data_IF_504419800893
#
_entry.id   IF_504419800893
#
_cell.length_a   1.000
_cell.length_b   1.000
_cell.length_c   1.000
_cell.angle_alpha   90.00
_cell.angle_beta   90.00
_cell.angle_gamma   90.00
#
_symmetry.space_group_name_H-M   'P 1'
#
loop_
_entity.id
_entity.type
_entity.pdbx_description
1 polymer ?
#
# COMPACT_ATOMS: atom_id res chain seq x y z
N UNK A 1 -31.84 -12.67 -21.58
CA UNK A 1 -30.64 -13.23 -21.79
C UNK A 1 -30.62 -14.11 -22.06
N UNK A 2 -29.79 -14.41 -23.42
CA UNK A 2 -29.19 -15.23 -24.29
C UNK A 2 -28.28 -16.20 -23.65
N UNK A 3 -28.29 -17.56 -23.49
CA UNK A 3 -27.39 -18.70 -23.06
C UNK A 3 -27.02 -19.50 -24.37
N UNK A 4 -25.64 -19.93 -24.30
CA UNK A 4 -25.10 -20.72 -24.76
C UNK A 4 -25.15 -22.09 -24.35
N UNK A 5 -24.92 -23.47 -24.49
CA UNK A 5 -24.18 -24.84 -23.67
C UNK A 5 -22.67 -24.66 -23.79
N UNK A 6 -22.30 -25.00 -22.67
CA UNK A 6 -20.90 -25.24 -23.16
C UNK A 6 -20.92 -26.48 -21.80
N UNK A 7 -19.65 -27.66 -21.89
CA UNK A 7 -19.66 -28.86 -20.99
C UNK A 7 -18.00 -28.63 -20.78
N UNK A 8 -18.31 -29.24 -19.29
CA UNK A 8 -16.29 -29.74 -18.95
C UNK A 8 -16.51 -31.31 -18.57
N UNK A 9 -15.75 -31.86 -17.90
CA UNK A 9 -15.53 -32.96 -17.27
C UNK A 9 -16.99 -33.41 -16.81
N UNK A 10 -17.82 -32.51 -16.03
CA UNK A 10 -18.64 -32.79 -14.62
C UNK A 10 -20.08 -32.68 -15.58
N UNK A 11 -20.27 -32.51 -16.93
CA UNK A 11 -21.70 -32.32 -17.79
C UNK A 11 -21.49 -31.05 -18.41
N UNK A 12 -22.66 -30.48 -18.51
CA UNK A 12 -22.81 -28.85 -19.98
C UNK A 12 -23.51 -28.65 -18.71
N UNK A 13 -23.50 -27.18 -19.09
CA UNK A 13 -23.71 -26.28 -18.06
C UNK A 13 -24.16 -25.18 -19.02
N UNK A 14 -24.67 -23.94 -18.66
CA UNK A 14 -25.76 -22.97 -19.11
C UNK A 14 -24.96 -21.81 -19.65
N UNK A 15 -24.08 -20.74 -20.28
CA UNK A 15 -23.54 -19.81 -19.39
C UNK A 15 -23.98 -18.45 -20.46
N UNK A 16 -23.43 -17.44 -20.65
CA UNK A 16 -24.58 -16.14 -20.99
C UNK A 16 -23.60 -16.33 -22.10
N UNK A 17 -24.69 -15.62 -23.04
CA UNK A 17 -24.09 -16.23 -25.02
C UNK A 17 -23.22 -15.33 -25.30
N UNK A 18 -23.22 -13.80 -24.23
CA UNK A 18 -22.58 -13.06 -24.12
C UNK A 18 -21.02 -12.77 -24.18
N UNK A 19 -20.66 -13.69 -22.84
CA UNK A 19 -19.55 -13.52 -22.02
C UNK A 19 -18.63 -14.64 -22.39
N UNK A 20 -17.16 -14.17 -22.63
CA UNK A 20 -15.73 -15.24 -22.67
C UNK A 20 -15.23 -16.39 -22.08
N UNK A 21 -16.31 -16.40 -20.42
CA UNK A 21 -15.86 -17.31 -19.94
C UNK A 21 -16.89 -18.91 -20.24
N UNK A 22 -16.31 -19.89 -19.98
CA UNK A 22 -16.96 -21.16 -19.83
C UNK A 22 -17.44 -21.54 -18.70
N UNK A 23 -17.37 -23.34 -19.05
CA UNK A 23 -18.11 -23.91 -17.94
C UNK A 23 -17.56 -23.97 -16.73
N UNK A 24 -16.33 -24.14 -16.44
CA UNK A 24 -15.95 -23.89 -15.21
C UNK A 24 -16.01 -22.89 -14.31
N UNK A 25 -15.46 -21.49 -15.24
CA UNK A 25 -15.96 -20.15 -14.30
C UNK A 25 -17.35 -20.19 -14.23
N UNK A 26 -18.67 -20.48 -14.90
CA UNK A 26 -20.12 -21.00 -14.98
C UNK A 26 -20.22 -22.09 -13.21
N UNK A 27 -19.37 -22.33 -13.79
CA UNK A 27 -19.47 -23.30 -11.74
C UNK A 27 -19.47 -22.88 -11.01
N UNK A 28 -18.46 -21.81 -10.99
CA UNK A 28 -17.40 -21.21 -9.71
C UNK A 28 -18.63 -19.99 -9.15
N UNK A 29 -18.93 -19.84 -10.29
CA UNK A 29 -19.72 -18.39 -10.14
C UNK A 29 -21.18 -18.55 -9.27
N UNK A 30 -21.58 -19.87 -9.75
CA UNK A 30 -22.97 -20.39 -9.29
C UNK A 30 -22.96 -21.14 -7.91
N UNK A 31 -21.43 -21.70 -7.45
CA UNK A 31 -20.84 -22.56 -6.02
C UNK A 31 -20.60 -21.52 -5.22
N UNK A 32 -20.33 -20.29 -5.46
CA UNK A 32 -19.73 -19.41 -4.82
C UNK A 32 -20.30 -17.85 -4.56
N UNK A 33 -21.35 -17.76 -4.27
CA UNK A 33 -22.47 -16.84 -3.86
C UNK A 33 -22.32 -16.13 -2.88
N UNK A 34 -20.70 -15.65 -2.74
CA UNK A 34 -19.96 -14.96 -1.14
C UNK A 34 -19.54 -13.83 -1.47
N UNK A 35 -20.03 -12.07 -1.19
CA UNK A 35 -19.53 -11.09 -1.04
C UNK A 35 -19.75 -10.89 -2.80
N UNK A 36 -20.69 -11.43 -3.43
CA UNK A 36 -20.88 -11.09 -4.96
C UNK A 36 -20.89 -9.70 -4.84
N UNK A 37 -20.03 -8.84 -6.11
CA UNK A 37 -20.09 -7.24 -6.68
C UNK A 37 -19.51 -6.54 -5.82
N UNK A 38 -18.90 -7.18 -4.27
CA UNK A 38 -18.01 -6.31 -3.42
C UNK A 38 -16.71 -7.33 -3.00
N UNK A 39 -16.50 -8.28 -3.09
CA UNK A 39 -15.12 -9.22 -2.62
C UNK A 39 -14.76 -10.17 -4.16
N UNK A 40 -14.73 -9.41 -5.08
CA UNK A 40 -14.44 -9.60 -6.12
C UNK A 40 -12.94 -10.20 -6.51
N UNK A 41 -12.10 -10.72 -7.45
CA UNK A 41 -10.75 -11.10 -7.64
C UNK A 41 -10.84 -9.79 -7.87
N UNK A 42 -9.24 -9.14 -7.51
CA UNK A 42 -8.65 -7.85 -7.57
C UNK A 42 -8.48 -7.60 -9.26
N UNK A 43 -8.69 -6.29 -9.59
CA UNK A 43 -8.23 -6.35 -11.23
C UNK A 43 -6.95 -6.48 -11.45
N UNK A 44 -5.92 -6.32 -10.17
CA UNK A 44 -4.15 -6.63 -10.41
C UNK A 44 -4.08 -8.04 -10.65
N UNK A 45 -4.78 -8.69 -10.16
CA UNK A 45 -4.55 -10.27 -10.62
C UNK A 45 -5.17 -10.63 -11.86
N UNK A 46 -6.46 -10.21 -12.29
CA UNK A 46 -6.55 -10.34 -13.72
C UNK A 46 -5.48 -9.41 -15.12
N UNK A 47 -4.88 -8.49 -14.51
CA UNK A 47 -3.58 -7.71 -15.25
C UNK A 47 -2.87 -8.91 -15.44
N UNK A 48 -2.31 -9.21 -14.20
CA UNK A 48 -1.26 -9.89 -13.60
C UNK A 48 -1.50 -11.66 -14.63
N UNK A 49 -2.66 -12.28 -14.84
CA UNK A 49 -2.75 -13.46 -15.64
C UNK A 49 -2.27 -12.72 -17.15
N UNK A 50 -3.62 -11.89 -17.84
CA UNK A 50 -3.03 -11.82 -18.89
C UNK A 50 -1.61 -11.42 -19.57
N UNK A 51 -0.51 -10.65 -18.61
CA UNK A 51 0.57 -10.17 -18.31
C UNK A 51 1.20 -12.16 -18.35
N UNK A 52 1.56 -13.38 -17.40
CA UNK A 52 1.61 -14.43 -17.23
C UNK A 52 1.15 -15.51 -18.72
N UNK A 53 0.02 -15.59 -18.82
CA UNK A 53 -0.60 -15.88 -19.97
C UNK A 53 0.44 -15.50 -21.71
N UNK A 54 0.06 -14.19 -21.73
CA UNK A 54 1.30 -14.16 -22.84
C UNK A 54 2.51 -14.40 -22.28
N UNK A 55 3.17 -13.73 -21.44
CA UNK A 55 4.70 -14.74 -21.48
C UNK A 55 4.34 -16.52 -21.38
N UNK A 56 3.67 -17.07 -21.24
CA UNK A 56 3.56 -18.65 -21.22
C UNK A 56 3.16 -19.29 -22.69
N UNK A 57 2.70 -18.09 -23.91
CA UNK A 57 2.67 -18.74 -24.67
C UNK A 57 3.76 -18.09 -25.44
N UNK A 58 4.46 -17.20 -25.33
CA UNK A 58 5.71 -16.85 -25.78
C UNK A 58 6.97 -17.94 -25.63
N UNK A 59 6.84 -18.68 -23.99
CA UNK A 59 7.95 -19.49 -23.64
C UNK A 59 7.89 -20.68 -24.50
N UNK A 60 6.23 -21.27 -24.65
CA UNK A 60 5.96 -22.21 -24.85
C UNK A 60 6.41 -22.11 -26.89
N UNK A 61 5.97 -21.31 -27.33
CA UNK A 61 6.34 -20.86 -28.81
C UNK A 61 8.03 -21.10 -29.33
N UNK A 62 8.53 -20.67 -28.29
CA UNK A 62 9.80 -20.86 -28.23
C UNK A 62 10.85 -22.76 -28.16
N UNK A 63 9.65 -23.16 -26.98
CA UNK A 63 10.40 -24.43 -26.68
C UNK A 63 9.51 -25.27 -27.59
N UNK A 64 8.62 -25.30 -27.80
CA UNK A 64 7.45 -26.63 -28.65
C UNK A 64 6.67 -25.41 -29.88
N UNK A 65 7.31 -24.98 -30.85
CA UNK A 65 6.70 -24.01 -31.76
C UNK A 65 5.82 -25.15 -32.72
N UNK A 66 6.09 -26.30 -32.52
CA UNK A 66 5.17 -27.43 -33.14
C UNK A 66 3.79 -27.50 -32.83
N UNK A 67 3.38 -27.46 -31.25
CA UNK A 67 2.31 -27.54 -30.82
C UNK A 67 1.27 -26.06 -30.38
N UNK A 68 2.60 -24.74 -29.96
CA UNK A 68 2.48 -23.31 -29.85
C UNK A 68 2.62 -22.67 -31.32
N UNK A 69 1.64 -22.91 -32.28
CA UNK A 69 2.23 -22.77 -33.65
C UNK A 69 2.30 -20.79 -33.71
N UNK A 70 2.61 -20.29 -34.94
CA UNK A 70 2.33 -18.76 -34.59
C UNK A 70 0.97 -18.50 -34.87
N UNK A 71 0.02 -18.77 -35.43
CA UNK A 71 -1.24 -18.03 -34.96
C UNK A 71 -1.78 -18.76 -33.84
N UNK A 72 -1.39 -19.48 -33.20
CA UNK A 72 -1.91 -19.57 -31.80
C UNK A 72 -1.54 -18.44 -30.94
N UNK A 73 -0.04 -18.35 -31.36
CA UNK A 73 0.67 -17.24 -30.45
C UNK A 73 -0.15 -15.96 -30.62
N UNK A 74 -0.29 -15.54 -31.92
CA UNK A 74 -0.94 -14.15 -32.04
C UNK A 74 -2.13 -13.77 -31.78
N UNK A 75 -3.06 -14.88 -31.99
CA UNK A 75 -4.48 -15.44 -31.32
C UNK A 75 -4.40 -14.90 -29.64
N UNK A 76 -3.21 -15.86 -28.82
CA UNK A 76 -3.65 -16.05 -27.72
C UNK A 76 -2.60 -14.49 -27.39
N UNK A 77 -1.77 -14.11 -28.09
CA UNK A 77 -1.17 -12.71 -27.01
C UNK A 77 -2.12 -11.55 -27.55
N UNK A 78 -2.69 -11.59 -28.46
CA UNK A 78 -3.66 -10.42 -28.48
C UNK A 78 -5.09 -10.31 -27.43
N UNK A 79 -5.44 -11.35 -27.52
CA UNK A 79 -6.40 -11.74 -26.07
C UNK A 79 -6.21 -11.17 -25.03
N UNK A 80 -4.72 -11.92 -25.09
CA UNK A 80 -4.10 -11.20 -23.25
C UNK A 80 -3.67 -9.50 -23.37
N UNK A 81 -3.35 -8.66 -24.51
CA UNK A 81 -2.97 -7.60 -24.39
C UNK A 81 -4.53 -6.94 -24.16
N UNK A 82 -5.73 -7.67 -24.44
CA UNK A 82 -7.39 -6.83 -24.08
C UNK A 82 -7.40 -7.39 -22.55
N UNK A 83 -6.97 -8.40 -21.89
CA UNK A 83 -6.69 -8.44 -20.27
C UNK A 83 -6.02 -7.57 -19.76
N UNK A 84 -4.85 -7.26 -20.39
CA UNK A 84 -4.20 -6.64 -19.59
C UNK A 84 -4.27 -5.38 -20.05
N UNK A 85 -5.40 -5.02 -20.82
CA UNK A 85 -5.17 -3.21 -20.96
C UNK A 85 -7.15 -2.86 -20.18
N UNK A 86 -7.72 -3.89 -19.85
CA UNK A 86 -8.64 -4.02 -18.82
C UNK A 86 -10.10 -3.79 -20.01
N UNK A 87 -10.14 -3.98 -21.29
CA UNK A 87 -11.17 -4.11 -21.99
C UNK A 87 -12.45 -5.58 -21.38
N UNK A 88 -11.41 -6.55 -21.33
CA UNK A 88 -12.33 -7.67 -21.30
C UNK A 88 -12.96 -7.82 -19.75
N UNK A 89 -12.76 -6.83 -18.56
CA UNK A 89 -13.03 -6.98 -17.06
C UNK A 89 -14.13 -7.64 -16.43
N UNK A 90 -14.90 -7.32 -17.57
CA UNK A 90 -16.25 -7.77 -17.22
C UNK A 90 -16.52 -9.34 -17.79
N UNK A 91 -15.58 -9.73 -17.97
CA UNK A 91 -15.32 -11.21 -18.35
C UNK A 91 -15.23 -12.13 -17.05
N UNK A 92 -14.13 -11.26 -16.03
CA UNK A 92 -14.24 -11.99 -14.91
C UNK A 92 -14.92 -11.80 -13.55
N UNK A 93 -16.30 -12.52 -13.53
CA UNK A 93 -17.31 -12.70 -12.30
C UNK A 93 -16.76 -12.89 -10.89
N UNK A 94 -15.40 -13.94 -10.86
CA UNK A 94 -15.32 -14.54 -9.58
C UNK A 94 -14.93 -13.88 -8.51
N UNK A 95 -15.58 -14.22 -7.21
CA UNK A 95 -15.16 -13.64 -6.20
C UNK A 95 -13.94 -14.58 -5.47
N UNK A 96 -13.93 -13.25 -4.84
CA UNK A 96 -12.23 -14.28 -3.51
C UNK A 96 -12.55 -15.34 -2.86
N UNK A 97 -14.07 -15.70 -2.40
CA UNK A 97 -14.10 -16.75 -1.75
C UNK A 97 -14.37 -17.52 -2.84
N UNK A 98 -13.82 -18.41 -3.76
CA UNK A 98 -13.54 -19.64 -4.25
C UNK A 98 -12.31 -20.36 -3.52
N UNK A 99 -12.23 -21.32 -4.65
CA UNK A 99 -11.28 -22.12 -4.27
C UNK A 99 -9.73 -21.43 -3.83
N UNK A 100 -9.42 -21.93 -2.71
CA UNK A 100 -8.51 -21.47 -1.34
C UNK A 100 -6.89 -21.68 -3.05
N UNK A 101 -6.50 -21.93 -4.07
CA UNK A 101 -5.50 -22.39 -4.72
C UNK A 101 -5.54 -21.71 -5.54
N UNK A 102 -6.92 -20.82 -6.35
CA UNK A 102 -7.08 -19.81 -7.01
C UNK A 102 -7.39 -20.86 -8.94
N UNK A 103 -7.65 -21.88 -8.19
CA UNK A 103 -7.65 -22.68 -10.13
C UNK A 103 -8.96 -21.78 -10.71
N UNK A 104 -10.26 -21.64 -9.78
CA UNK A 104 -11.05 -20.96 -11.07
C UNK A 104 -10.62 -19.96 -11.75
N UNK A 105 -10.03 -18.90 -10.74
CA UNK A 105 -9.68 -17.63 -11.38
C UNK A 105 -8.49 -17.87 -12.68
N UNK A 106 -7.70 -18.74 -12.70
CA UNK A 106 -7.06 -19.59 -13.69
C UNK A 106 -7.71 -19.97 -14.60
N UNK A 107 -8.50 -20.74 -14.85
CA UNK A 107 -9.76 -21.44 -15.49
C UNK A 107 -10.35 -20.04 -16.03
N UNK A 108 -10.86 -19.03 -15.50
CA UNK A 108 -11.76 -18.17 -16.04
C UNK A 108 -10.69 -17.47 -17.26
N UNK A 109 -8.91 -16.89 -16.61
CA UNK A 109 -7.94 -16.40 -17.94
C UNK A 109 -8.11 -17.11 -18.28
N UNK A 110 -8.08 -18.75 -18.54
CA UNK A 110 -8.00 -19.81 -19.71
C UNK A 110 -8.81 -19.70 -20.80
N UNK A 111 -10.22 -19.63 -20.34
CA UNK A 111 -11.44 -19.52 -20.86
C UNK A 111 -12.12 -18.36 -21.59
N UNK A 112 -11.48 -17.33 -21.09
CA UNK A 112 -11.88 -15.91 -21.40
C UNK A 112 -10.49 -15.73 -22.63
N UNK A 113 -9.83 -15.75 -22.41
CA UNK A 113 -8.24 -15.83 -23.09
C UNK A 113 -8.76 -16.78 -24.59
N UNK A 114 -9.07 -17.93 -24.73
CA UNK A 114 -8.84 -19.10 -25.56
C UNK A 114 -10.48 -18.62 -26.28
N UNK A 115 -11.58 -18.40 -25.70
CA UNK A 115 -12.40 -17.70 -26.45
C UNK A 115 -12.75 -16.84 -27.55
N UNK A 116 -11.87 -15.33 -26.73
CA UNK A 116 -11.77 -14.59 -27.26
C UNK A 116 -10.48 -14.59 -28.41
N UNK A 117 -9.51 -15.25 -28.38
CA UNK A 117 -8.88 -15.53 -29.33
C UNK A 117 -9.24 -16.32 -30.45
N UNK A 118 -10.18 -17.40 -30.26
CA UNK A 118 -11.12 -18.01 -30.76
C UNK A 118 -11.46 -17.32 -31.84
N UNK A 119 -12.15 -16.37 -31.32
CA UNK A 119 -13.17 -14.67 -31.88
C UNK A 119 -12.16 -14.18 -32.96
N UNK A 120 -11.44 -13.65 -32.59
CA UNK A 120 -10.17 -13.35 -33.56
C UNK A 120 -9.38 -13.95 -34.34
N UNK A 121 -8.98 -15.37 -33.77
CA UNK A 121 -9.36 -16.32 -35.44
C UNK A 121 -9.78 -16.40 -36.58
N UNK A 122 -11.17 -16.25 -36.27
CA UNK A 122 -12.35 -16.43 -36.91
C UNK A 122 -12.66 -17.85 -36.56
N UNK A 123 -12.45 -18.67 -35.98
CA UNK A 123 -12.54 -19.99 -36.39
C UNK A 123 -12.07 -20.63 -34.53
N UNK A 124 -12.28 -22.08 -34.35
CA UNK A 124 -12.27 -22.28 -33.21
C UNK A 124 -10.02 -23.00 -33.26
N UNK A 125 -9.30 -22.58 -32.94
CA UNK A 125 -8.19 -22.48 -32.78
C UNK A 125 -7.48 -23.02 -31.58
N UNK A 126 -8.33 -22.09 -30.70
CA UNK A 126 -7.56 -22.33 -29.33
C UNK A 126 -8.49 -23.10 -28.14
N UNK A 127 -7.64 -24.06 -27.00
CA UNK A 127 -8.43 -24.37 -25.79
C UNK A 127 -8.04 -24.12 -24.82
N UNK A 128 -8.78 -24.26 -24.20
CA UNK A 128 -8.51 -23.29 -22.59
C UNK A 128 -7.72 -23.95 -21.80
N UNK A 129 -7.36 -25.61 -21.76
CA UNK A 129 -6.27 -26.22 -21.09
C UNK A 129 -5.09 -26.61 -22.05
N UNK A 130 -5.41 -26.77 -23.24
CA UNK A 130 -4.04 -27.39 -23.67
C UNK A 130 -3.38 -26.31 -24.64
N UNK A 131 -3.95 -25.35 -24.76
CA UNK A 131 -3.50 -24.09 -25.33
C UNK A 131 -2.75 -22.91 -24.16
N UNK A 132 -3.89 -22.63 -23.87
CA UNK A 132 -3.53 -21.56 -23.00
C UNK A 132 -2.91 -21.90 -21.57
N UNK A 133 -3.83 -22.79 -20.53
CA UNK A 133 -2.38 -23.39 -20.14
C UNK A 133 -1.45 -24.52 -20.18
N UNK A 134 -1.05 -24.50 -21.21
CA UNK A 134 0.24 -25.30 -21.68
C UNK A 134 1.27 -25.41 -20.93
N UNK A 135 1.78 -26.32 -20.13
CA UNK A 135 3.01 -26.33 -19.32
C UNK A 135 3.08 -25.97 -18.09
N UNK A 136 1.59 -25.55 -17.21
CA UNK A 136 1.51 -24.54 -16.40
C UNK A 136 0.05 -25.69 -15.35
N UNK A 137 0.02 -25.41 -14.13
CA UNK A 137 -1.03 -25.66 -13.38
C UNK A 137 -1.30 -24.45 -12.27
N UNK A 138 -3.02 -24.24 -12.13
CA UNK A 138 -3.49 -23.18 -11.17
C UNK A 138 -2.42 -23.08 -10.01
N UNK A 139 -1.70 -23.98 -9.21
CA UNK A 139 -0.94 -23.77 -8.69
C UNK A 139 0.58 -23.12 -9.15
N UNK A 140 0.95 -23.48 -9.90
CA UNK A 140 2.24 -22.04 -9.54
C UNK A 140 1.75 -21.02 -10.68
N UNK A 141 0.42 -21.05 -11.31
CA UNK A 141 0.03 -19.67 -11.92
C UNK A 141 -0.50 -18.63 -11.34
N UNK A 142 -1.42 -18.97 -10.12
CA UNK A 142 -1.54 -18.02 -8.97
C UNK A 142 -1.10 -17.43 -8.11
N UNK A 143 0.27 -18.28 -7.60
CA UNK A 143 1.29 -17.27 -6.79
C UNK A 143 1.81 -16.50 -7.60
N UNK A 144 2.17 -16.92 -9.09
CA UNK A 144 3.05 -16.19 -9.60
C UNK A 144 2.25 -14.67 -10.20
N UNK A 145 0.93 -14.60 -10.42
CA UNK A 145 -0.10 -13.57 -10.50
C UNK A 145 -0.12 -12.83 -9.13
N UNK A 146 -0.18 -13.26 -8.27
CA UNK A 146 0.08 -12.58 -7.07
C UNK A 146 1.15 -11.67 -6.58
N UNK A 147 2.33 -12.18 -6.83
CA UNK A 147 3.75 -11.77 -6.96
C UNK A 147 3.89 -10.77 -7.98
N UNK A 148 3.25 -11.05 -9.41
CA UNK A 148 3.33 -9.82 -10.31
C UNK A 148 2.28 -8.80 -9.84
N UNK A 149 1.39 -8.94 -10.06
CA UNK A 149 0.27 -7.70 -8.99
C UNK A 149 1.42 -7.29 -7.81
N UNK A 150 1.56 -7.94 -6.74
CA UNK A 150 2.53 -7.15 -5.37
C UNK A 150 3.23 -6.13 -5.90
N UNK A 151 4.41 -6.58 -6.67
CA UNK A 151 5.76 -5.80 -7.42
C UNK A 151 4.67 -4.52 -8.32
N UNK A 152 4.08 -4.78 -9.14
CA UNK A 152 3.67 -3.40 -9.67
C UNK A 152 3.06 -2.52 -8.84
N UNK A 153 2.08 -2.83 -7.66
CA UNK A 153 1.42 -1.87 -7.00
C UNK A 153 2.22 -1.44 -6.30
N UNK A 154 3.24 -2.22 -5.63
CA UNK A 154 4.39 -1.90 -4.82
C UNK A 154 5.02 -0.43 -5.22
N UNK A 155 5.89 -1.03 -6.78
CA UNK A 155 6.64 -0.18 -7.50
C UNK A 155 6.30 0.94 -8.09
N UNK A 156 4.49 0.89 -9.00
CA UNK A 156 4.27 1.42 -9.72
C UNK A 156 3.26 2.54 -9.07
N UNK A 157 3.07 1.92 -7.33
CA UNK A 157 1.61 3.15 -7.03
C UNK A 157 2.26 3.63 -5.47
N UNK A 158 2.45 2.46 -4.63
CA UNK A 158 2.70 2.61 -3.58
C UNK A 158 4.62 3.97 -3.16
N UNK A 159 5.57 3.40 -3.80
CA UNK A 159 6.59 4.08 -3.95
C UNK A 159 6.40 5.45 -4.57
N UNK A 160 5.41 5.72 -5.60
CA UNK A 160 5.75 7.40 -6.34
C UNK A 160 4.76 7.62 -5.45
N UNK A 161 4.02 7.32 -4.24
CA UNK A 161 3.13 8.22 -3.41
C UNK A 161 4.08 8.51 -2.07
N UNK A 162 4.68 7.54 -1.67
CA UNK A 162 5.77 7.95 -0.57
C UNK A 162 6.95 9.23 -0.93
N UNK A 163 7.10 8.44 -2.20
CA UNK A 163 8.05 9.91 -2.73
C UNK A 163 7.46 11.36 -3.21
N UNK A 164 6.33 11.40 -3.66
CA UNK A 164 5.47 12.61 -3.54
C UNK A 164 5.45 12.98 -2.44
N UNK A 165 5.05 12.56 -1.52
CA UNK A 165 4.83 13.05 0.28
C UNK A 165 6.15 13.63 0.77
N UNK A 166 7.22 12.64 0.43
CA UNK A 166 8.84 13.29 0.85
C UNK A 166 9.27 14.06 0.38
N UNK A 167 8.65 14.22 -0.78
CA UNK A 167 9.48 15.78 -2.04
C UNK A 167 8.58 17.16 -1.32
N UNK A 168 6.83 16.79 -0.28
CA UNK A 168 6.02 17.94 -0.31
C UNK A 168 7.08 18.10 1.18
N UNK A 169 7.04 17.00 2.07
CA UNK A 169 7.84 17.53 3.29
C UNK A 169 9.04 18.15 3.31
N UNK A 170 10.04 17.63 2.34
CA UNK A 170 10.83 18.51 2.03
C UNK A 170 10.89 20.01 1.84
N UNK A 171 10.23 20.19 1.25
CA UNK A 171 9.67 21.66 0.91
C UNK A 171 9.32 22.76 2.29
N UNK A 172 8.60 21.75 2.62
CA UNK A 172 7.84 22.14 3.89
C UNK A 172 9.00 22.92 4.69
N UNK A 173 10.06 21.49 4.93
CA UNK A 173 11.25 21.80 6.01
C UNK A 173 11.71 23.38 5.59
N UNK A 174 12.31 23.57 4.07
CA UNK A 174 12.86 24.54 4.19
C UNK A 174 12.12 25.50 3.80
N UNK A 175 10.40 25.41 3.89
CA UNK A 175 10.00 26.94 4.28
C UNK A 175 9.85 27.48 5.71
N UNK A 176 9.95 26.29 6.55
CA UNK A 176 9.71 26.55 8.19
C UNK A 176 10.79 26.46 8.01
N UNK A 177 12.22 26.93 8.01
CA UNK A 177 13.50 27.03 8.52
C UNK A 177 13.53 28.19 9.26
N UNK A 178 14.04 28.14 10.39
CA UNK A 178 13.74 29.08 11.88
C UNK A 178 12.64 29.23 12.56
N UNK A 179 11.73 28.72 12.03
CA UNK A 179 10.32 28.68 12.88
C UNK A 179 10.57 28.29 14.28
N UNK A 180 10.64 28.38 15.51
CA UNK A 180 10.69 27.91 16.69
C UNK A 180 9.11 27.30 17.51
N UNK A 181 9.38 26.55 17.65
CA UNK A 181 7.99 26.11 18.40
C UNK A 181 8.22 25.70 19.86
N UNK A 182 7.08 25.62 20.91
CA UNK A 182 7.02 24.56 21.92
C UNK A 182 7.44 22.96 21.38
N UNK A 183 8.32 22.02 21.68
CA UNK A 183 8.05 20.88 21.58
C UNK A 183 6.96 20.27 22.46
N UNK A 184 6.55 18.66 22.61
CA UNK A 184 5.52 18.43 23.17
C UNK A 184 6.26 16.54 23.48
N UNK A 185 6.45 15.93 24.33
CA UNK A 185 5.87 14.95 25.31
C UNK A 185 5.10 14.69 25.71
N UNK A 186 4.26 13.38 25.93
CA UNK A 186 3.63 12.82 26.20
C UNK A 186 2.10 14.25 26.22
N UNK A 187 1.83 14.44 24.98
CA UNK A 187 1.27 16.14 24.75
C UNK A 187 1.37 16.89 25.81
N UNK A 188 2.46 16.98 26.65
CA UNK A 188 2.41 17.81 27.51
C UNK A 188 4.14 19.10 26.83
N UNK A 189 4.08 19.87 27.21
CA UNK A 189 4.64 21.10 27.30
C UNK A 189 6.42 20.68 27.05
N UNK A 190 7.29 20.82 26.22
CA UNK A 190 8.37 20.13 26.52
C UNK A 190 9.83 21.31 25.79
N UNK A 191 10.95 21.27 25.56
CA UNK A 191 11.60 21.98 25.36
C UNK A 191 11.52 22.68 24.04
N UNK A 192 12.08 23.90 23.20
CA UNK A 192 12.15 24.14 21.72
C UNK A 192 12.33 23.50 20.59
N UNK A 193 12.06 23.58 20.02
CA UNK A 193 12.10 22.40 19.02
C UNK A 193 11.78 23.27 17.33
N UNK A 194 12.36 23.20 16.24
CA UNK A 194 12.43 24.40 15.00
C UNK A 194 10.79 23.24 14.57
N UNK A 195 10.12 23.83 13.72
CA UNK A 195 9.13 23.13 13.29
C UNK A 195 9.74 22.66 11.45
N UNK A 196 10.57 23.20 11.08
CA UNK A 196 11.56 22.10 10.32
C UNK A 196 12.14 20.83 10.75
N UNK A 197 12.65 20.99 11.97
CA UNK A 197 13.11 19.70 12.59
C UNK A 197 11.91 18.42 12.98
N UNK A 198 10.59 19.08 13.79
CA UNK A 198 9.58 18.31 13.60
C UNK A 198 8.64 17.49 12.11
N UNK A 199 9.09 18.69 10.80
CA UNK A 199 8.67 17.90 9.89
C UNK A 199 9.81 16.85 9.16
N UNK A 200 10.80 16.81 9.46
CA UNK A 200 12.16 16.19 8.91
C UNK A 200 12.25 15.26 9.65
N UNK A 201 11.18 14.58 10.92
CA UNK A 201 10.67 13.30 11.53
C UNK A 201 9.92 12.92 10.33
N UNK A 202 8.91 13.32 10.31
CA UNK A 202 7.97 12.53 9.36
C UNK A 202 8.40 12.53 8.17
N UNK A 203 9.14 13.03 7.44
CA UNK A 203 9.73 13.01 6.16
C UNK A 203 10.61 11.56 6.59
N UNK A 204 11.50 11.77 7.38
CA UNK A 204 12.08 9.91 7.57
C UNK A 204 11.77 9.13 7.76
N UNK A 205 10.68 9.15 8.57
CA UNK A 205 9.80 8.26 9.10
C UNK A 205 9.31 7.40 7.32
N UNK A 206 8.51 8.41 6.14
CA UNK A 206 8.44 7.81 5.11
C UNK A 206 9.87 7.58 4.25
N UNK A 207 10.87 7.77 4.08
CA UNK A 207 12.04 7.32 3.95
C UNK A 207 12.33 6.04 4.04
N UNK A 208 11.96 5.62 5.47
CA UNK A 208 12.39 4.18 6.29
C UNK A 208 11.84 3.61 5.56
N UNK A 209 10.41 3.78 5.78
CA UNK A 209 9.30 2.95 5.20
C UNK A 209 9.18 2.32 3.49
N UNK A 210 9.88 3.69 3.20
CA UNK A 210 10.26 3.29 1.18
C UNK A 210 11.60 2.57 1.14
N UNK A 211 12.21 2.23 2.31
CA UNK A 211 13.70 1.39 2.12
C UNK A 211 12.84 -0.19 2.61
N UNK A 212 11.93 0.01 3.35
CA UNK A 212 11.75 -1.27 3.92
C UNK A 212 10.68 -2.44 2.79
N UNK A 213 9.90 -1.42 2.17
CA UNK A 213 9.47 -1.99 0.81
C UNK A 213 10.02 -2.24 -0.45
N UNK A 214 11.54 -1.26 -0.63
CA UNK A 214 12.19 -2.12 -1.39
C UNK A 214 13.21 -3.63 -1.07
N UNK A 215 13.31 -3.78 -0.12
CA UNK A 215 13.91 -4.51 0.79
C UNK A 215 12.95 -6.13 0.36
N UNK A 216 11.54 -5.52 0.65
CA UNK A 216 10.77 -6.64 0.20
C UNK A 216 10.79 -7.20 -1.02
N UNK A 217 10.66 -6.25 -2.20
CA UNK A 217 10.88 -6.76 -3.67
C UNK A 217 11.85 -7.83 -4.24
N UNK A 218 12.85 -8.06 -3.85
CA UNK A 218 13.50 -9.48 -4.62
C UNK A 218 13.28 -10.35 -4.16
N UNK A 219 12.28 -10.85 -2.95
CA UNK A 219 12.04 -12.43 -3.07
C UNK A 219 10.20 -12.42 -3.84
N UNK A 220 9.78 -11.06 -3.58
CA UNK A 220 8.80 -11.32 -4.33
C UNK A 220 8.71 -11.10 -5.72
N UNK A 221 9.75 -10.90 -6.30
CA UNK A 221 10.07 -11.36 -7.93
C UNK A 221 10.73 -12.54 -8.31
N UNK A 222 10.93 -13.51 -7.51
CA UNK A 222 11.09 -14.53 -7.77
C UNK A 222 9.21 -15.57 -7.94
N UNK A 223 9.30 -16.23 -9.00
CA UNK A 223 8.22 -16.78 -9.60
C UNK A 223 8.41 -18.15 -9.96
N UNK A 224 7.03 -18.90 -9.41
CA UNK A 224 6.25 -20.22 -9.07
C UNK A 224 6.16 -20.73 -9.69
N UNK A 225 5.90 -20.27 -10.97
CA UNK A 225 5.76 -20.51 -12.85
C UNK A 225 6.71 -21.44 -12.95
N UNK A 226 6.37 -22.44 -13.40
CA UNK A 226 7.47 -23.89 -14.06
C UNK A 226 7.31 -25.13 -13.21
N UNK A 227 6.97 -24.82 -11.59
CA UNK A 227 6.95 -25.82 -10.91
C UNK A 227 5.66 -26.74 -11.18
N UNK A 228 4.76 -25.88 -11.70
CA UNK A 228 3.61 -27.09 -11.95
C UNK A 228 2.52 -27.33 -11.16
N UNK A 229 1.62 -28.59 -10.65
CA UNK A 229 1.32 -29.27 -10.14
C UNK A 229 1.84 -29.31 -8.74
N UNK A 230 3.05 -29.73 -7.85
CA UNK A 230 3.65 -29.75 -6.77
C UNK A 230 5.39 -29.52 -7.11
N UNK A 231 5.78 -28.82 -7.63
CA UNK A 231 6.83 -28.46 -8.09
C UNK A 231 7.85 -28.94 -8.61
N UNK A 232 7.45 -30.02 -9.02
CA UNK A 232 8.60 -30.88 -9.95
C UNK A 232 8.85 -30.49 -11.42
N UNK A 233 8.09 -29.77 -11.98
CA UNK A 233 8.02 -29.54 -13.56
C UNK A 233 7.27 -29.98 -13.92
N UNK A 234 6.57 -31.09 -13.66
CA UNK A 234 5.59 -32.08 -14.19
C UNK A 234 5.03 -31.52 -15.81
N UNK A 235 4.98 -32.08 -16.91
CA UNK A 235 4.68 -31.68 -18.20
C UNK A 235 5.32 -30.68 -18.96
N UNK A 236 5.87 -29.59 -18.05
CA UNK A 236 6.94 -28.17 -18.66
C UNK A 236 8.14 -28.67 -19.53
N UNK A 237 8.66 -28.36 -20.61
CA UNK A 237 9.49 -28.35 -20.76
C UNK A 237 10.72 -27.75 -20.14
N UNK A 238 12.34 -28.16 -20.31
CA UNK A 238 13.22 -28.12 -19.82
C UNK A 238 13.34 -26.73 -20.40
N UNK A 239 13.54 -25.68 -18.96
CA UNK A 239 13.58 -24.30 -19.33
C UNK A 239 12.72 -23.63 -19.35
N UNK A 240 11.37 -23.95 -19.49
CA UNK A 240 10.25 -23.00 -19.18
C UNK A 240 10.19 -22.37 -18.34
N UNK A 241 10.25 -22.47 -17.04
CA UNK A 241 10.64 -21.63 -16.03
C UNK A 241 11.11 -20.59 -15.67
N UNK A 242 12.60 -20.91 -16.33
CA UNK A 242 13.41 -19.35 -16.65
C UNK A 242 12.71 -19.05 -17.70
N UNK A 243 12.37 -19.47 -19.06
CA UNK A 243 12.07 -18.46 -20.60
C UNK A 243 11.24 -18.00 -19.92
N UNK A 244 10.05 -17.96 -19.44
CA UNK A 244 8.48 -17.43 -19.17
C UNK A 244 9.00 -16.44 -18.29
N UNK A 245 9.58 -16.70 -16.92
CA UNK A 245 10.12 -15.32 -16.14
C UNK A 245 10.79 -14.44 -16.83
N UNK A 246 11.61 -14.44 -17.56
CA UNK A 246 12.42 -13.84 -18.40
C UNK A 246 11.51 -12.81 -19.51
N UNK A 247 10.42 -13.81 -20.02
CA UNK A 247 9.14 -12.80 -20.56
C UNK A 247 8.41 -12.31 -19.89
N UNK A 248 8.02 -12.63 -18.61
CA UNK A 248 7.52 -11.46 -18.11
C UNK A 248 7.99 -10.20 -17.70
N UNK A 249 9.51 -10.73 -17.57
CA UNK A 249 10.75 -9.31 -17.18
C UNK A 249 10.54 -8.61 -17.98
N UNK A 250 10.52 -8.94 -19.60
CA UNK A 250 10.34 -8.28 -20.63
C UNK A 250 9.03 -7.16 -20.81
N UNK A 251 8.15 -8.00 -20.31
CA UNK A 251 6.62 -7.53 -20.85
C UNK A 251 6.18 -6.48 -19.58
N UNK A 252 7.37 -6.75 -18.43
CA UNK A 252 6.99 -5.46 -17.20
C UNK A 252 8.08 -4.68 -16.97
N UNK A 253 8.99 -4.79 -17.80
CA UNK A 253 10.36 -4.02 -17.54
C UNK A 253 10.95 -4.23 -15.52
N UNK A 254 10.24 -5.26 -15.10
CA UNK A 254 10.68 -5.27 -13.88
C UNK A 254 11.74 -6.57 -13.84
N UNK A 255 12.28 -6.91 -12.38
CA UNK A 255 13.68 -7.89 -12.69
C UNK A 255 13.06 -9.48 -12.13
N UNK A 256 12.26 -9.61 -13.02
CA UNK A 256 11.38 -11.06 -12.81
C UNK A 256 12.21 -12.39 -13.17
N UNK A 257 12.48 -13.09 -11.85
CA UNK A 257 13.20 -14.61 -12.18
C UNK A 257 12.37 -15.93 -11.79
N UNK A 258 12.72 -16.82 -12.11
CA UNK A 258 12.30 -18.09 -11.59
C UNK A 258 13.11 -18.36 -10.51
N UNK A 259 11.61 -19.12 -9.14
CA UNK A 259 12.09 -19.12 -7.71
C UNK A 259 13.35 -20.50 -7.86
N UNK A 260 14.23 -20.23 -7.22
CA UNK A 260 15.25 -21.40 -7.01
C UNK A 260 14.73 -22.45 -6.33
N UNK A 261 13.95 -22.68 -5.50
CA UNK A 261 13.03 -23.54 -5.15
C UNK A 261 11.35 -23.70 -5.53
N UNK A 262 10.73 -24.07 -6.35
CA UNK A 262 9.58 -24.71 -6.55
C UNK A 262 8.19 -25.32 -5.66
N UNK A 263 9.25 -25.82 -4.43
CA UNK A 263 8.49 -26.59 -3.47
C UNK A 263 7.61 -25.45 -2.13
N UNK A 264 9.09 -24.61 -2.40
CA UNK A 264 8.75 -23.59 -1.74
C UNK A 264 8.01 -22.31 -1.61
N UNK A 265 8.23 -21.91 -3.30
CA UNK A 265 7.03 -21.03 -3.71
C UNK A 265 5.53 -21.21 -3.96
N UNK A 266 5.23 -22.67 -4.50
CA UNK A 266 4.12 -23.12 -4.12
C UNK A 266 3.48 -22.79 -2.84
N UNK A 267 4.11 -23.27 -1.91
CA UNK A 267 3.31 -23.47 -0.72
C UNK A 267 3.39 -22.35 0.20
N UNK A 268 4.65 -21.58 0.09
CA UNK A 268 5.25 -20.40 1.36
C UNK A 268 4.11 -19.20 0.46
N UNK A 269 4.32 -18.36 1.67
CA UNK A 269 3.64 -17.17 1.48
C UNK A 269 4.27 -16.17 2.18
N UNK A 270 5.36 -16.15 2.62
CA UNK A 270 5.97 -15.60 3.81
C UNK A 270 6.84 -14.22 2.52
N UNK A 271 7.26 -13.96 1.40
CA UNK A 271 7.19 -13.02 0.70
C UNK A 271 6.54 -11.92 0.50
N UNK A 272 5.10 -12.46 0.54
CA UNK A 272 3.48 -11.37 1.10
C UNK A 272 3.33 -10.92 2.37
N UNK A 273 3.85 -11.87 3.72
CA UNK A 273 3.86 -11.01 5.03
C UNK A 273 4.32 -10.47 4.94
N UNK A 274 6.11 -10.77 4.50
CA UNK A 274 7.14 -9.58 4.95
C UNK A 274 6.67 -8.73 4.03
N UNK A 275 6.85 -8.26 2.80
CA UNK A 275 6.02 -6.73 2.11
C UNK A 275 4.90 -6.20 2.82
N UNK A 276 3.42 -7.75 3.40
CA UNK A 276 2.69 -6.82 4.21
C UNK A 276 3.03 -6.33 5.65
N UNK A 277 4.43 -6.81 5.91
CA UNK A 277 4.91 -6.13 7.25
C UNK A 277 5.32 -4.63 7.03
N UNK A 278 5.96 -4.52 5.69
CA UNK A 278 6.27 -3.10 5.20
C UNK A 278 5.76 -2.27 5.26
N UNK A 279 3.98 -2.49 4.50
CA UNK A 279 2.73 -1.96 4.63
C UNK A 279 2.20 -1.25 5.53
N UNK A 280 2.50 -2.05 6.74
CA UNK A 280 2.00 -1.78 7.70
C UNK A 280 2.77 -1.14 8.82
N UNK A 281 4.24 -1.26 8.54
CA UNK A 281 4.87 -0.11 8.84
C UNK A 281 4.90 1.37 8.48
N UNK A 282 4.56 1.69 7.02
CA UNK A 282 3.95 2.97 6.96
C UNK A 282 2.63 3.41 7.16
N UNK A 283 1.70 2.05 7.18
CA UNK A 283 0.52 2.28 7.57
C UNK A 283 0.23 3.46 9.34
N UNK A 284 1.47 2.85 9.92
CA UNK A 284 1.22 3.07 11.14
C UNK A 284 2.06 4.96 11.59
N UNK A 285 3.59 4.80 10.62
CA UNK A 285 3.83 6.33 10.48
C UNK A 285 3.02 7.50 9.99
N UNK A 286 2.07 7.25 8.68
CA UNK A 286 1.08 7.43 8.01
C UNK A 286 0.28 7.98 9.22
N UNK A 287 -0.27 7.36 10.25
CA UNK A 287 -1.29 7.23 11.68
C UNK A 287 -0.46 8.30 12.32
N UNK A 288 0.38 8.13 13.09
CA UNK A 288 1.74 9.03 13.51
C UNK A 288 1.47 10.34 12.88
N UNK A 289 1.69 10.55 11.34
CA UNK A 289 2.03 11.97 10.96
C UNK A 289 0.81 12.03 10.53
N UNK A 290 -0.62 12.04 10.55
CA UNK A 290 -1.91 12.69 10.66
C UNK A 290 -2.39 12.88 11.57
N UNK A 291 -1.76 12.21 12.29
CA UNK A 291 -2.19 12.83 14.10
C UNK A 291 -1.85 13.74 14.72
N UNK A 292 -0.47 13.83 14.59
CA UNK A 292 0.38 15.26 14.57
C UNK A 292 -0.45 16.74 13.97
N UNK A 293 -0.41 16.23 12.56
CA UNK A 293 -1.56 17.12 11.83
C UNK A 293 -2.08 17.77 12.34
N UNK A 294 -3.24 16.59 12.17
CA UNK A 294 -4.98 17.24 13.10
C UNK A 294 -4.55 17.72 14.35
N UNK A 295 -3.46 17.39 15.22
CA UNK A 295 -3.32 17.98 16.53
C UNK A 295 -2.88 19.30 16.56
N UNK A 296 -2.03 19.72 15.62
CA UNK A 296 -1.43 21.00 15.26
C UNK A 296 -2.27 22.11 14.84
N UNK A 297 -3.25 21.78 13.86
CA UNK A 297 -4.14 22.54 13.28
C UNK A 297 -5.58 22.05 14.04
N UNK A 298 -5.98 21.73 15.49
CA UNK A 298 -6.78 22.36 16.30
C UNK A 298 -6.93 23.18 17.04
N UNK A 299 -8.16 23.58 16.87
CA UNK A 299 -9.05 24.76 17.12
C UNK A 299 -9.97 25.60 16.18
N UNK A 300 -10.01 26.62 15.74
CA UNK A 300 -8.43 27.53 15.63
C UNK A 300 -8.47 28.25 17.29
N UNK A 301 -9.30 28.18 17.73
CA UNK A 301 -9.10 29.24 19.33
C UNK A 301 -9.32 28.19 20.24
N UNK A 302 -9.69 27.23 20.53
CA UNK A 302 -9.56 26.37 21.95
C UNK A 302 -8.39 25.45 21.63
N UNK A 303 -8.28 25.22 20.63
CA UNK A 303 -7.03 23.85 20.44
C UNK A 303 -5.29 24.17 20.05
N UNK A 304 -4.84 23.94 19.73
CA UNK A 304 -3.68 24.06 19.41
C UNK A 304 -2.96 25.26 18.49
N UNK A 305 -3.86 25.32 17.63
CA UNK A 305 -3.81 26.16 16.44
C UNK A 305 -2.26 26.66 15.88
N UNK A 306 -1.85 25.39 15.74
CA UNK A 306 0.24 25.87 15.67
C UNK A 306 0.05 26.10 13.76
N UNK A 307 -0.51 25.42 13.34
CA UNK A 307 -0.33 25.09 11.75
C UNK A 307 -1.89 25.45 11.02
N UNK A 308 -1.83 25.94 9.77
CA UNK A 308 -3.33 25.76 9.07
C UNK A 308 -2.89 24.56 8.37
N UNK A 309 -4.29 23.98 7.70
CA UNK A 309 -4.61 22.98 6.75
C UNK A 309 -5.90 23.89 5.67
N UNK A 310 -5.70 23.09 4.58
CA UNK A 310 -6.42 23.57 3.65
C UNK A 310 -8.09 23.27 3.99
N UNK A 311 -8.74 24.02 3.81
CA UNK A 311 -10.72 24.11 3.80
C UNK A 311 -11.05 22.89 2.53
N UNK A 312 -11.49 21.79 3.02
CA UNK A 312 -11.75 21.30 1.46
C UNK A 312 -13.52 20.64 1.59
N UNK A 313 -14.12 20.64 2.92
CA UNK A 313 -15.57 20.75 2.39
C UNK A 313 -16.04 21.72 4.10
N UNK A 314 -17.78 21.78 3.98
CA UNK A 314 -17.85 22.10 5.37
C UNK A 314 -17.69 21.13 6.40
N UNK A 315 -17.37 21.26 7.46
CA UNK A 315 -17.29 20.45 8.80
C UNK A 315 -18.62 19.96 9.53
N UNK A 316 -19.61 20.38 9.16
CA UNK A 316 -20.81 20.34 10.38
C UNK A 316 -22.14 20.88 9.55
N UNK A 317 -22.97 19.94 9.70
CA UNK A 317 -24.25 20.17 9.46
C UNK A 317 -24.90 21.34 10.21
N UNK A 318 -24.64 21.73 11.27
CA UNK A 318 -25.32 22.30 12.16
C UNK A 318 -24.48 23.55 13.18
N UNK A 319 -23.15 23.35 12.63
CA UNK A 319 -21.88 24.38 13.59
C UNK A 319 -21.45 25.28 12.06
N UNK A 320 -22.05 26.63 11.39
CA UNK A 320 -21.47 27.23 10.21
C UNK A 320 -20.31 27.47 10.51
N UNK A 321 -18.99 27.43 9.04
CA UNK A 321 -17.92 27.99 9.47
C UNK A 321 -17.17 26.41 10.13
N UNK A 322 -17.23 25.42 10.32
CA UNK A 322 -16.35 24.39 11.45
C UNK A 322 -16.10 24.03 10.29
N UNK A 323 -14.62 23.34 9.80
CA UNK A 323 -13.73 23.05 9.19
C UNK A 323 -13.03 21.39 9.88
N UNK A 324 -13.34 20.68 9.51
CA UNK A 324 -12.77 19.44 10.07
C UNK A 324 -11.16 18.89 9.10
N UNK A 325 -10.21 18.08 9.90
CA UNK A 325 -9.41 17.74 9.52
C UNK A 325 -9.19 16.49 8.41
N UNK A 326 -10.36 16.31 7.51
CA UNK A 326 -10.70 15.02 7.19
C UNK A 326 -9.88 14.33 6.41
N UNK A 327 -8.63 15.06 6.03
CA UNK A 327 -7.81 14.11 5.27
C UNK A 327 -7.04 13.38 6.16
N UNK A 328 -6.44 13.51 7.40
CA UNK A 328 -6.10 12.98 8.90
C UNK A 328 -7.16 11.75 9.13
N UNK A 329 -8.25 12.48 9.03
CA UNK A 329 -9.32 11.32 9.41
C UNK A 329 -9.09 9.91 8.98
N UNK A 330 -9.30 10.47 7.12
CA UNK A 330 -8.97 9.28 5.99
C UNK A 330 -8.07 8.31 6.15
N UNK A 331 -6.56 8.88 6.38
CA UNK A 331 -5.41 8.22 6.45
C UNK A 331 -6.03 7.55 7.85
N UNK A 332 -6.29 7.56 8.77
CA UNK A 332 -6.00 7.05 9.93
C UNK A 332 -7.11 5.75 9.87
N UNK A 333 -7.93 5.97 9.08
CA UNK A 333 -9.04 4.53 8.91
C UNK A 333 -8.67 3.74 7.75
N UNK A 334 -7.70 4.20 7.04
CA UNK A 334 -6.75 3.56 6.26
C UNK A 334 -5.98 2.54 6.53
N UNK A 335 -5.28 3.57 7.58
CA UNK A 335 -4.24 2.90 8.40
C UNK A 335 -4.41 1.69 9.69
N UNK A 336 -6.09 1.64 10.28
CA UNK A 336 -6.18 0.95 10.89
C UNK A 336 -6.99 -0.68 10.01
N UNK A 337 -7.37 -0.34 8.87
CA UNK A 337 -7.80 -1.34 7.47
C UNK A 337 -6.87 -2.32 7.36
N UNK A 338 -5.39 -1.26 7.01
CA UNK A 338 -4.29 -2.19 7.12
C UNK A 338 -3.87 -2.95 8.10
N UNK A 339 -3.46 -2.29 9.06
CA UNK A 339 -3.32 -3.56 10.41
C UNK A 339 -4.35 -4.42 10.64
N UNK A 340 -5.50 -4.34 10.14
CA UNK A 340 -6.70 -5.48 10.18
C UNK A 340 -6.03 -6.67 9.07
N UNK A 341 -5.60 -6.00 7.63
CA UNK A 341 -5.47 -6.88 6.81
C UNK A 341 -4.29 -7.47 6.92
N UNK A 342 -2.85 -7.29 7.50
CA UNK A 342 -2.21 -7.95 7.82
C UNK A 342 -2.10 -9.09 8.86
N UNK A 343 -3.19 -9.02 9.88
CA UNK A 343 -3.13 -10.26 10.72
C UNK A 343 -4.39 -11.62 9.34
N UNK A 344 -4.56 -10.78 8.79
CA UNK A 344 -5.15 -11.64 7.74
C UNK A 344 -4.58 -12.41 6.33
N UNK A 345 -3.54 -11.67 6.05
CA UNK A 345 -2.42 -11.98 5.53
C UNK A 345 -1.50 -13.26 6.44
N UNK A 346 -1.27 -12.82 7.42
CA UNK A 346 -0.22 -13.51 8.31
C UNK A 346 -1.12 -15.02 8.63
N UNK A 347 -2.20 -15.19 8.67
CA UNK A 347 -2.89 -15.94 9.24
C UNK A 347 -3.28 -16.71 7.99
N UNK A 348 -3.48 -16.28 6.90
CA UNK A 348 -3.89 -17.17 5.86
C UNK A 348 -2.43 -18.09 4.80
N UNK A 349 -1.41 -17.26 5.58
CA UNK A 349 -0.07 -17.44 4.82
C UNK A 349 0.73 -18.80 5.69
N UNK A 350 0.00 -18.90 6.56
CA UNK A 350 0.53 -19.84 8.05
C UNK A 350 -0.06 -21.47 7.82
N UNK A 351 -1.17 -21.31 6.76
CA UNK A 351 -2.16 -22.36 6.06
C UNK A 351 -1.66 -23.23 5.34
N UNK A 352 -0.71 -23.27 4.57
CA UNK A 352 0.23 -24.37 3.81
C UNK A 352 -0.03 -25.76 4.31
N UNK A 353 0.02 -26.41 3.87
CA UNK A 353 -0.21 -27.85 4.05
C UNK A 353 0.09 -28.42 2.77
N UNK A 354 1.40 -29.43 3.36
CA UNK A 354 2.21 -30.04 1.96
C UNK A 354 3.01 -29.33 0.91
N UNK A 355 2.63 -29.50 -0.12
CA UNK A 355 2.65 -28.67 -1.33
C UNK A 355 1.97 -27.57 -2.03
N UNK A 356 1.17 -27.33 -1.33
CA UNK A 356 0.29 -25.74 -1.20
C UNK A 356 -0.53 -25.33 -0.31
N UNK A 357 -0.36 -23.81 -0.55
CA UNK A 357 -1.36 -23.37 0.26
C UNK A 357 -2.74 -22.84 -0.67
N UNK A 358 -4.12 -23.31 0.30
CA UNK A 358 -5.02 -23.08 -0.59
C UNK A 358 -5.89 -21.74 0.45
N UNK A 359 -5.52 -20.82 0.86
CA UNK A 359 -5.84 -19.49 1.21
C UNK A 359 -5.06 -18.22 0.19
N UNK A 360 -4.42 -18.79 -1.03
CA UNK A 360 -4.14 -17.52 -1.57
C UNK A 360 -5.02 -16.48 -2.03
N UNK A 361 -6.26 -16.43 -2.44
CA UNK A 361 -7.06 -15.49 -2.68
C UNK A 361 -7.60 -14.28 -1.89
N UNK A 362 -7.24 -14.99 -0.44
CA UNK A 362 -7.62 -13.72 0.55
C UNK A 362 -6.22 -12.95 0.99
N UNK A 363 -5.31 -13.62 0.95
CA UNK A 363 -4.02 -13.27 0.96
C UNK A 363 -3.59 -12.39 0.02
N UNK A 364 -4.35 -12.17 -1.32
CA UNK A 364 -3.84 -11.63 -2.53
C UNK A 364 -4.59 -10.51 -2.57
N UNK A 365 -6.40 -10.57 -1.84
CA UNK A 365 -6.68 -9.62 -1.78
C UNK A 365 -6.44 -8.50 -0.76
N UNK A 366 -6.64 -8.99 0.34
CA UNK A 366 -5.83 -8.46 1.96
C UNK A 366 -4.71 -7.35 1.28
N UNK A 367 -3.78 -7.75 0.79
CA UNK A 367 -2.60 -7.09 0.26
C UNK A 367 -2.54 -6.21 -0.75
N UNK A 368 -3.42 -6.35 -1.96
CA UNK A 368 -3.48 -5.64 -3.11
C UNK A 368 -4.67 -4.68 -2.41
N UNK A 369 -5.70 -4.81 -1.59
CA UNK A 369 -6.42 -3.66 -1.04
C UNK A 369 -5.40 -2.93 -0.23
N UNK A 370 -4.19 -3.25 0.63
CA UNK A 370 -3.92 -2.05 1.80
C UNK A 370 -2.82 -1.63 0.94
N UNK A 371 -2.21 -1.92 -0.22
CA UNK A 371 -1.17 -1.70 -0.81
C UNK A 371 -2.20 -0.37 -1.96
N UNK A 372 -2.91 -0.49 -2.29
CA UNK A 372 -3.89 0.53 -3.03
C UNK A 372 -4.55 1.86 -2.01
N UNK A 373 -5.26 1.00 -0.80
CA UNK A 373 -5.09 2.22 0.14
C UNK A 373 -4.69 3.00 0.43
N UNK A 374 -3.38 2.27 0.74
CA UNK A 374 -2.01 3.41 1.49
C UNK A 374 -1.49 4.26 0.05
N UNK A 375 -2.10 4.01 -1.16
CA UNK A 375 -1.30 4.57 -2.09
C UNK A 375 -2.32 5.70 -2.49
N UNK A 376 -3.38 5.55 -2.36
CA UNK A 376 -4.52 6.50 -2.80
C UNK A 376 -4.31 7.35 -1.79
N UNK A 377 -4.70 6.95 -0.38
CA UNK A 377 -4.61 8.25 1.10
C UNK A 377 -3.74 8.62 0.95
N UNK A 378 -2.35 8.69 0.91
CA UNK A 378 -1.08 9.10 0.48
C UNK A 378 -1.40 10.12 -0.60
N UNK A 379 -1.72 10.02 -1.31
CA UNK A 379 -1.44 11.10 -2.61
C UNK A 379 -2.48 11.93 -2.28
N UNK A 380 -3.77 11.33 -1.77
CA UNK A 380 -5.21 12.39 -1.15
C UNK A 380 -4.54 13.38 -0.28
N UNK A 381 -3.58 12.66 0.79
CA UNK A 381 -3.29 13.00 1.96
C UNK A 381 -2.50 14.88 1.50
N UNK A 382 -1.65 14.22 0.81
CA UNK A 382 -0.73 15.18 0.27
C UNK A 382 -1.52 16.21 -0.99
N UNK A 383 -2.08 15.77 -1.39
CA UNK A 383 -2.50 16.91 -2.52
C UNK A 383 -3.69 17.68 -1.89
N UNK A 384 -4.28 17.26 -0.91
CA UNK A 384 -5.34 18.19 -0.54
C UNK A 384 -5.28 18.59 1.27
N UNK A 385 -4.25 18.05 2.02
CA UNK A 385 -3.60 18.47 2.84
C UNK A 385 -1.77 18.78 3.17
N UNK A 386 -1.19 18.33 2.88
CA UNK A 386 0.13 18.56 3.14
C UNK A 386 0.58 19.58 2.27
N UNK A 387 0.59 19.65 0.90
CA UNK A 387 0.69 20.51 -0.08
C UNK A 387 0.72 22.24 0.70
N UNK A 388 -0.60 22.18 1.54
CA UNK A 388 -1.36 23.57 1.83
C UNK A 388 -0.63 23.77 3.28
N UNK A 389 0.13 22.99 3.97
CA UNK A 389 0.13 23.38 5.39
C UNK A 389 1.02 23.87 5.56
N UNK A 390 0.66 25.08 6.36
CA UNK A 390 1.32 26.46 6.49
C UNK A 390 1.65 27.05 8.22
N UNK A 391 2.65 27.31 8.61
CA UNK A 391 3.41 27.67 9.71
C UNK A 391 2.33 28.60 10.76
N UNK A 392 1.69 28.61 11.48
CA UNK A 392 0.67 30.00 12.44
C UNK A 392 1.67 30.31 13.55
N UNK A 393 2.55 31.30 13.08
CA UNK A 393 3.80 32.06 13.53
C UNK A 393 3.57 32.44 14.59
N UNK A 394 3.17 33.62 14.31
CA UNK A 394 2.19 33.93 15.66
C UNK A 394 1.37 33.14 17.10
N UNK A 395 0.80 32.30 16.53
CA UNK A 395 0.30 30.95 17.43
C UNK A 395 1.75 30.31 18.55
N UNK A 396 3.00 29.69 17.11
CA UNK A 396 3.79 28.79 17.80
C UNK A 396 4.99 29.80 18.22
N UNK A 397 4.90 31.07 18.07
CA UNK A 397 5.50 32.14 19.15
C UNK A 397 5.19 32.07 20.54
N UNK A 398 3.92 32.87 20.70
CA UNK A 398 3.14 32.54 21.49
C UNK A 398 2.99 31.80 22.88
N UNK A 399 2.65 30.62 21.78
CA UNK A 399 2.76 28.72 22.80
C UNK A 399 4.66 28.45 23.22
N UNK A 400 5.28 29.30 23.04
CA UNK A 400 6.15 28.69 23.24
C UNK A 400 6.67 29.97 23.81
N UNK A 401 6.72 31.14 24.19
CA UNK A 401 7.11 32.36 25.11
C UNK A 401 6.08 32.07 26.43
N UNK A 402 5.23 31.59 26.39
CA UNK A 402 4.10 30.77 27.51
C UNK A 402 4.61 29.57 28.12
N UNK A 403 5.28 29.20 27.86
CA UNK A 403 5.66 26.95 28.26
C UNK A 403 6.36 27.69 29.21
N UNK A 404 6.07 27.02 30.52
CA UNK A 404 7.61 26.90 31.77
C UNK A 404 8.62 26.13 31.42
N UNK A 405 8.58 25.12 30.36
CA UNK A 405 9.69 24.46 29.96
C UNK A 405 11.32 25.27 29.78
N UNK A 406 10.81 26.30 29.33
CA UNK A 406 11.71 27.65 28.75
C UNK A 406 12.80 27.70 30.10
N UNK A 407 12.29 27.30 31.48
CA UNK A 407 13.10 27.52 32.16
C UNK A 407 14.16 26.54 32.61
N UNK A 408 14.33 25.76 31.31
CA UNK A 408 15.59 25.15 30.74
C UNK A 408 16.87 25.84 30.71
N UNK A 409 16.14 26.61 30.13
CA UNK A 409 17.24 27.74 29.30
C UNK A 409 18.19 28.69 30.71
N UNK A 410 17.43 28.73 31.75
CA UNK A 410 18.52 28.78 32.94
C UNK A 410 18.64 28.26 33.98
N UNK A 411 19.20 27.04 33.60
CA UNK A 411 19.75 26.30 34.45
C UNK A 411 21.24 26.55 34.65
N UNK A 412 22.12 26.83 33.52
CA UNK A 412 23.56 27.14 33.09
C UNK A 412 23.54 28.45 34.16
N UNK A 413 22.59 28.93 34.74
CA UNK A 413 23.31 30.54 35.39
C UNK A 413 22.76 30.57 36.90
N UNK A 414 21.42 29.59 37.23
CA UNK A 414 20.83 29.81 38.24
C UNK A 414 20.95 28.26 39.02
N UNK A 415 21.35 26.96 38.49
CA UNK A 415 21.09 26.03 38.70
C UNK A 415 19.65 25.30 38.56
N UNK A 416 19.37 23.75 38.54
CA UNK A 416 18.53 23.46 38.29
C UNK A 416 17.24 23.30 38.94
N UNK A 417 17.92 23.38 41.17
CA UNK A 417 16.69 23.75 41.66
C UNK A 417 15.71 24.63 41.89
N UNK A 418 16.56 25.93 41.53
CA UNK A 418 16.00 27.76 41.55
C UNK A 418 15.26 27.74 40.30
N UNK A 419 15.68 26.83 38.80
CA UNK A 419 15.17 27.08 37.85
C UNK A 419 13.73 26.23 38.06
N UNK A 420 13.46 25.13 38.89
CA UNK A 420 12.66 23.93 39.31
C UNK A 420 11.27 25.35 40.28
N UNK A 421 11.99 25.78 40.96
CA UNK A 421 11.36 26.90 42.02
C UNK A 421 10.82 27.99 41.28
N UNK A 422 11.55 28.51 40.65
CA UNK A 422 11.17 29.55 39.56
C UNK A 422 9.87 29.23 38.74
N UNK A 423 9.80 27.88 37.68
CA UNK A 423 8.60 27.34 36.80
C UNK A 423 7.24 27.00 38.13
N UNK A 424 7.61 26.81 39.46
CA UNK A 424 6.56 26.61 40.42
C UNK A 424 5.77 27.74 40.92
N UNK A 425 7.07 28.87 40.96
CA UNK A 425 6.50 29.88 41.30
C UNK A 425 5.32 30.97 39.59
N UNK A 426 5.75 30.40 39.06
CA UNK A 426 5.20 31.18 37.97
C UNK A 426 4.00 30.21 37.70
N UNK A 427 3.89 29.01 37.13
CA UNK A 427 2.88 28.31 37.35
C UNK A 427 1.89 28.66 38.61
N UNK A 428 1.89 28.38 39.78
CA UNK A 428 1.21 28.93 41.00
C UNK A 428 0.31 30.46 40.84
N UNK A 429 1.40 31.19 40.90
CA UNK A 429 0.59 32.80 40.46
C UNK A 429 0.32 33.22 39.49
N UNK A 430 0.74 32.28 38.30
CA UNK A 430 0.01 32.65 37.07
C UNK A 430 0.66 33.71 36.40
N UNK A 431 2.20 34.12 36.84
CA UNK A 431 2.83 35.22 36.22
C UNK A 431 4.26 34.72 34.99
N UNK A 432 4.47 35.23 34.49
CA UNK A 432 5.96 34.42 33.71
C UNK A 432 7.17 34.65 34.14
N UNK A 433 7.85 33.35 33.57
CA UNK A 433 9.07 33.16 33.99
C UNK A 433 10.21 34.30 34.33
N UNK A 434 10.32 35.52 33.68
CA UNK A 434 10.54 36.67 34.10
C UNK A 434 10.14 37.18 35.50
N UNK A 435 8.89 37.48 35.59
CA UNK A 435 8.90 37.82 36.58
C UNK A 435 8.74 36.88 37.95
N UNK A 436 8.73 35.72 38.01
CA UNK A 436 9.15 34.74 38.96
C UNK A 436 10.51 34.61 39.63
N UNK A 437 11.25 34.36 38.36
CA UNK A 437 12.53 35.02 38.87
C UNK A 437 13.47 36.20 39.18
N UNK A 438 13.03 36.79 38.94
CA UNK A 438 13.16 38.46 39.56
C UNK A 438 12.33 38.74 40.96
N UNK A 439 11.06 37.77 40.92
CA UNK A 439 10.84 37.97 42.31
C UNK A 439 11.21 36.96 43.40
N UNK A 440 12.23 36.01 42.75
CA UNK A 440 12.88 34.83 43.74
C UNK A 440 13.84 35.57 43.95
N UNK A 441 14.51 36.71 43.35
CA UNK A 441 15.74 37.04 43.66
C UNK A 441 17.05 36.12 42.80
N UNK A 442 16.51 35.53 42.13
CA UNK A 442 17.97 34.62 41.52
C UNK A 442 18.92 35.63 39.84
N UNK A 443 18.12 36.47 39.23
CA UNK A 443 18.28 37.43 38.71
C UNK A 443 17.78 38.42 38.42
N UNK A 444 18.36 39.64 38.21
CA UNK A 444 17.68 40.89 37.97
C UNK A 444 16.73 40.86 36.55
N UNK A 445 16.12 41.79 36.53
CA UNK A 445 15.50 41.83 34.54
C UNK A 445 16.28 41.95 33.82
N UNK A 446 17.81 43.16 33.90
CA UNK A 446 18.54 42.81 32.75
C UNK A 446 19.43 41.54 32.83
N UNK A 447 19.73 40.61 33.68
CA UNK A 447 20.60 39.41 33.27
C UNK A 447 19.47 38.10 33.03
N UNK A 448 18.07 38.38 33.59
CA UNK A 448 17.09 37.81 32.61
C UNK A 448 17.06 37.93 31.41
N UNK A 449 16.57 39.05 30.95
CA UNK A 449 17.05 39.47 29.12
C UNK A 449 18.27 38.93 27.97
N UNK A 450 19.31 39.19 29.06
CA UNK A 450 20.67 38.92 28.69
C UNK A 450 20.87 36.81 27.83
N UNK A 451 20.22 36.45 29.24
CA UNK A 451 20.91 35.15 29.24
C UNK A 451 19.46 34.13 28.60
N UNK A 452 18.44 34.96 28.66
CA UNK A 452 17.37 34.04 27.99
C UNK A 452 16.33 34.00 26.59
N UNK A 453 16.92 33.06 25.50
CA UNK A 453 17.21 32.83 24.47
C UNK A 453 16.58 31.72 23.88
N UNK A 454 14.94 31.62 24.23
CA UNK A 454 14.42 30.14 23.35
C UNK A 454 14.49 29.47 22.05
N UNK A 455 15.08 30.50 21.29
CA UNK A 455 15.49 30.54 19.84
C UNK A 455 16.96 29.64 20.04
N UNK A 456 18.06 29.89 20.68
CA UNK A 456 19.29 29.37 20.96
C UNK A 456 19.13 28.01 21.71
N UNK A 457 17.61 27.72 21.54
CA UNK A 457 17.68 25.86 23.02
C UNK A 457 17.82 25.14 21.98
N UNK A 458 17.69 25.06 20.59
CA UNK A 458 17.30 24.55 19.22
C UNK A 458 18.94 23.55 18.56
#
# INVERSE_FOLDING_TARGET
MEYRTEHDSMGEIRVPADKYWAAQTERSHENFPIGVGIETMPREIIHAFGLLKKAAALANHSLKPERMTDEKLAAISQACDEVIGGTLNDHFPLVVWQTGSGTQSNMNANEVIANRGNELAGKKLLHPNDDINMSQSSNDTFPTAMHIAAVEVLEDRVIPAIDLLVDTFLRLERENEGVVKSGRTHLQDAVPIAFSQEISGWRTSLQRDRELILLSLPPLKELALGGTAVGTGLNAPKGFDVQVAEQIAALTGKDFRTAGNKFHALTSKDEIVFAHGALKALAADMMKIANDVRWLASGPRDGLGEIFIPENEPGSSIMPGKVNPTQCEAVTMVAVQVMGNDVAVGMAASQGNFELNVFMPVCAYNFLQSARLLAEAITSFNDRCAVGIRANREKMRHNLHNSLMLVTALNPYIGYENAAKTAKKAYKENISLKEACVALGFLTEAQFDEVFHPEQMI
#
